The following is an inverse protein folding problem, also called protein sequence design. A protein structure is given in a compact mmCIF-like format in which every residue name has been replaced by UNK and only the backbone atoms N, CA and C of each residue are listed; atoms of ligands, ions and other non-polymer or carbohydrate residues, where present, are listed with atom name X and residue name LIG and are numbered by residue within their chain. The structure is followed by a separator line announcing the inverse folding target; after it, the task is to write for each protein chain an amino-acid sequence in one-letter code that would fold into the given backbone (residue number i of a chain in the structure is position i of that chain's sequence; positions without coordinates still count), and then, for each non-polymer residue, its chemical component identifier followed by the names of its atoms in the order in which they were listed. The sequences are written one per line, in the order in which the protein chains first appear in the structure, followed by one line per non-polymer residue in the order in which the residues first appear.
data_IF_366733774139
#
_entry.id   IF_366733774139
#
_cell.length_a   1.000
_cell.length_b   1.000
_cell.length_c   1.000
_cell.angle_alpha   90.00
_cell.angle_beta   90.00
_cell.angle_gamma   90.00
#
_symmetry.space_group_name_H-M   'P 1'
#
loop_
_entity.id
_entity.type
_entity.pdbx_description
1 polymer ?
#
# COMPACT_ATOMS: atom_id res chain seq x y z
N UNK A 1 -3.28 -27.79 2.24
CA UNK A 1 -3.26 -27.29 3.07
C UNK A 1 -3.29 -25.61 2.51
N UNK A 2 -3.84 -24.14 2.82
CA UNK A 2 -3.06 -23.19 2.38
C UNK A 2 -2.67 -22.71 3.24
N UNK A 3 -1.04 -22.04 3.06
CA UNK A 3 -0.38 -21.33 3.98
C UNK A 3 -0.60 -20.30 3.84
N UNK A 4 -0.71 -19.34 5.31
CA UNK A 4 -1.21 -17.75 5.11
C UNK A 4 -0.05 -17.68 5.60
N UNK A 5 0.97 -16.48 5.43
CA UNK A 5 2.06 -15.66 6.04
C UNK A 5 1.55 -14.08 6.03
N UNK A 6 1.90 -13.69 7.55
CA UNK A 6 1.57 -12.49 7.96
C UNK A 6 2.95 -10.99 7.89
N UNK A 7 2.90 -10.41 6.68
CA UNK A 7 4.04 -9.63 6.39
C UNK A 7 4.17 -8.15 6.88
N UNK A 8 4.89 -7.54 7.71
CA UNK A 8 4.82 -6.54 7.19
C UNK A 8 5.86 -5.78 6.10
N UNK A 9 4.93 -4.55 5.50
CA UNK A 9 5.46 -4.34 4.05
C UNK A 9 6.37 -3.05 4.30
N UNK A 10 6.87 -2.57 3.98
CA UNK A 10 7.81 -0.83 3.96
C UNK A 10 8.14 -1.06 5.27
N UNK A 11 8.58 -2.21 5.75
CA UNK A 11 9.23 -1.99 7.09
C UNK A 11 10.57 -1.61 7.63
N UNK A 12 10.60 -0.75 8.94
CA UNK A 12 12.47 -0.78 8.89
C UNK A 12 12.49 -2.05 10.43
N UNK A 13 11.65 -2.29 10.97
CA UNK A 13 12.12 -3.33 11.87
C UNK A 13 10.37 -4.16 12.03
N UNK A 14 10.20 -5.20 12.78
CA UNK A 14 9.08 -5.97 13.47
C UNK A 14 8.23 -4.66 13.71
N UNK A 15 7.06 -4.52 13.83
CA UNK A 15 5.70 -3.80 14.31
C UNK A 15 5.77 -2.45 13.70
N UNK A 16 6.63 -2.43 12.63
CA UNK A 16 6.39 -1.45 11.70
C UNK A 16 5.72 -1.42 10.29
N UNK A 17 5.38 -0.42 9.14
CA UNK A 17 5.22 -0.80 7.90
C UNK A 17 3.57 -1.39 7.78
N UNK A 18 3.51 -1.79 6.84
CA UNK A 18 1.50 -1.84 6.61
C UNK A 18 1.78 -3.36 6.67
N UNK A 19 1.27 -4.13 7.93
CA UNK A 19 0.95 -5.64 7.48
C UNK A 19 -0.20 -6.59 6.63
N UNK A 20 0.21 -7.24 5.99
CA UNK A 20 -0.86 -8.03 4.68
C UNK A 20 -0.74 -9.05 5.52
N UNK A 21 -1.92 -9.94 4.57
CA UNK A 21 -1.50 -11.33 4.68
C UNK A 21 -1.47 -12.06 3.65
N UNK A 22 -0.75 -12.73 3.51
CA UNK A 22 -0.29 -13.50 1.88
C UNK A 22 -0.66 -15.25 1.81
N UNK A 23 -1.78 -15.79 1.60
CA UNK A 23 -1.91 -17.12 0.73
C UNK A 23 -1.52 -16.91 -0.26
N UNK A 24 -0.83 -18.11 -0.36
CA UNK A 24 -0.19 -19.07 -1.19
C UNK A 24 -0.83 -20.16 -1.60
N UNK A 25 -1.87 -20.04 -2.90
CA UNK A 25 -2.65 -21.38 -3.11
C UNK A 25 -2.36 -22.07 -4.18
N UNK A 26 -2.76 -23.52 -4.29
CA UNK A 26 -2.11 -24.63 -5.07
C UNK A 26 -3.28 -24.21 -6.71
N UNK A 27 -3.94 -23.78 -6.63
CA UNK A 27 -5.29 -23.74 -7.56
C UNK A 27 -6.19 -22.35 -7.07
N UNK A 28 -6.52 -21.84 -8.14
CA UNK A 28 -7.67 -20.83 -7.84
C UNK A 28 -8.69 -21.02 -6.98
N UNK A 29 -8.61 -19.59 -6.31
CA UNK A 29 -10.00 -20.43 -5.61
C UNK A 29 -11.38 -18.91 -5.70
N UNK A 30 -12.77 -19.27 -5.18
CA UNK A 30 -13.69 -18.95 -5.20
C UNK A 30 -13.56 -17.28 -3.98
N UNK A 31 -14.32 -16.46 -5.16
CA UNK A 31 -14.41 -14.99 -4.26
C UNK A 31 -14.56 -14.71 -3.26
N UNK A 32 -15.51 -15.59 -2.98
CA UNK A 32 -16.43 -15.35 -1.90
C UNK A 32 -15.86 -15.85 -0.86
N UNK A 33 -14.76 -17.10 -0.86
CA UNK A 33 -14.47 -17.73 0.04
C UNK A 33 -13.10 -16.75 0.66
N UNK A 34 -12.07 -16.11 -0.40
CA UNK A 34 -11.29 -15.21 -0.42
C UNK A 34 -11.99 -13.86 0.60
N UNK A 35 -13.24 -13.49 0.13
CA UNK A 35 -13.37 -12.45 0.57
C UNK A 35 -13.81 -12.95 2.59
N UNK A 36 -14.43 -13.70 2.61
CA UNK A 36 -14.83 -14.47 3.63
C UNK A 36 -13.15 -14.83 4.81
N UNK A 37 -12.21 -15.35 4.33
CA UNK A 37 -10.97 -15.55 4.96
C UNK A 37 -10.33 -13.77 4.68
N UNK A 38 -10.36 -12.65 4.63
CA UNK A 38 -10.36 -11.41 4.35
C UNK A 38 -11.13 -10.71 5.67
N UNK A 39 -11.87 -11.48 5.32
CA UNK A 39 -13.45 -10.28 6.84
C UNK A 39 -12.25 -11.01 8.11
N UNK A 40 -12.30 -12.70 8.04
CA UNK A 40 -11.48 -13.16 9.42
C UNK A 40 -10.46 -12.79 10.12
N UNK A 41 -9.70 -12.36 9.00
CA UNK A 41 -8.11 -11.92 9.34
C UNK A 41 -8.26 -10.49 9.92
N UNK A 42 -9.22 -9.61 9.16
CA UNK A 42 -9.28 -8.63 9.62
C UNK A 42 -8.05 -7.48 9.20
N UNK A 43 -7.22 -7.21 8.17
CA UNK A 43 -6.66 -6.47 7.99
C UNK A 43 -6.44 -5.87 7.25
N UNK A 44 -5.46 -4.73 7.11
CA UNK A 44 -6.17 -3.85 5.45
C UNK A 44 -6.24 -4.50 4.52
N UNK A 45 -5.83 -5.24 4.18
CA UNK A 45 -5.60 -6.32 2.76
C UNK A 45 -5.24 -7.82 3.27
N UNK A 46 -5.19 -8.96 2.73
CA UNK A 46 -5.12 -10.05 2.06
C UNK A 46 -5.03 -10.42 0.68
N UNK A 47 -4.17 -10.87 0.38
CA UNK A 47 -3.33 -11.17 -0.91
C UNK A 47 -4.01 -12.95 -1.20
N UNK A 48 -4.27 -13.09 -2.48
CA UNK A 48 -4.08 -14.30 -2.42
C UNK A 48 -3.23 -14.00 -4.13
N UNK A 49 -2.42 -15.75 -3.74
CA UNK A 49 -1.54 -15.73 -4.85
C UNK A 49 -1.56 -17.23 -5.63
N UNK A 50 -1.74 -17.65 -6.33
CA UNK A 50 -1.59 -18.43 -7.92
C UNK A 50 -0.70 -18.63 -8.80
N UNK A 51 0.15 -19.60 -8.52
CA UNK A 51 1.06 -20.24 -10.03
C UNK A 51 0.56 -19.97 -10.69
N UNK A 52 0.74 -19.82 -11.99
CA UNK A 52 0.24 -19.85 -13.50
C UNK A 52 1.37 -20.85 -13.95
N UNK A 53 0.85 -21.30 -15.17
CA UNK A 53 1.69 -22.20 -15.85
C UNK A 53 2.87 -21.71 -16.81
N UNK A 54 2.83 -20.33 -17.01
CA UNK A 54 4.36 -19.46 -17.53
C UNK A 54 4.77 -19.15 -16.43
N UNK A 55 5.06 -19.45 -15.03
CA UNK A 55 5.81 -19.32 -13.87
C UNK A 55 5.45 -17.60 -13.63
N UNK A 56 4.46 -17.02 -14.67
CA UNK A 56 4.05 -15.95 -13.46
C UNK A 56 2.98 -16.63 -12.22
N UNK A 57 2.36 -15.36 -11.36
CA UNK A 57 1.20 -15.66 -10.85
C UNK A 57 -0.10 -14.58 -10.82
N UNK A 58 -1.11 -15.17 -10.32
CA UNK A 58 -2.18 -14.90 -10.52
C UNK A 58 -2.30 -13.74 -8.86
N UNK A 59 -2.45 -12.93 -8.80
CA UNK A 59 -2.58 -11.96 -7.80
C UNK A 59 -4.01 -11.13 -7.49
N UNK A 60 -5.19 -11.70 -6.35
CA UNK A 60 -5.83 -10.64 -5.93
C UNK A 60 -5.86 -10.10 -4.25
N UNK A 61 -6.36 -9.00 -3.97
CA UNK A 61 -6.37 -8.07 -2.47
C UNK A 61 -7.72 -8.09 -2.61
N UNK A 62 -8.01 -8.36 -1.17
CA UNK A 62 -9.32 -8.02 -0.30
C UNK A 62 -8.74 -7.75 0.79
N UNK A 63 -9.91 -6.62 1.07
CA UNK A 63 -9.81 -5.75 2.06
C UNK A 63 -11.20 -6.53 2.75
N UNK A 64 -11.54 -6.41 4.29
CA UNK A 64 -12.32 -7.24 5.19
C UNK A 64 -14.24 -7.02 4.42
N UNK A 65 -14.12 -5.89 3.42
CA UNK A 65 -15.23 -6.03 3.20
C UNK A 65 -15.33 -5.76 1.67
N UNK A 66 -14.31 -6.25 0.56
CA UNK A 66 -14.33 -5.40 -0.46
C UNK A 66 -13.71 -6.47 -1.34
N UNK A 67 -13.14 -6.74 -2.44
CA UNK A 67 -11.82 -6.92 -3.04
C UNK A 67 -11.65 -5.75 -4.13
N UNK A 68 -9.84 -5.67 -4.04
CA UNK A 68 -9.43 -4.31 -4.75
C UNK A 68 -8.60 -3.90 -5.27
N UNK A 69 -8.99 -3.48 -6.61
CA UNK A 69 -8.46 -3.61 -7.90
C UNK A 69 -6.62 -3.32 -7.49
N UNK A 70 -5.91 -2.56 -6.93
CA UNK A 70 -4.56 -2.58 -6.53
C UNK A 70 -4.11 -2.17 -5.56
N UNK A 71 -3.48 -3.26 -4.91
CA UNK A 71 -2.68 -2.59 -3.29
C UNK A 71 -1.23 -2.79 -3.59
N UNK A 72 -0.21 -1.65 -3.39
CA UNK A 72 1.03 -1.48 -3.10
C UNK A 72 1.66 -2.19 -1.94
N UNK A 73 1.44 -2.32 -1.07
CA UNK A 73 1.76 -2.84 0.09
C UNK A 73 1.59 -4.97 0.24
N UNK A 74 0.47 -4.84 -0.02
CA UNK A 74 0.45 -6.77 -0.07
C UNK A 74 0.85 -7.37 -1.72
N UNK A 75 1.07 -6.47 -2.67
CA UNK A 75 1.93 -6.43 -3.68
C UNK A 75 3.26 -6.98 -3.10
N UNK A 76 4.19 -6.51 -2.36
CA UNK A 76 5.45 -6.27 -1.92
C UNK A 76 5.57 -7.58 -0.98
N UNK A 77 4.34 -7.59 -0.26
CA UNK A 77 4.62 -8.74 0.37
C UNK A 77 4.35 -10.08 0.05
N UNK A 78 3.43 -9.81 -0.64
CA UNK A 78 3.54 -11.13 -1.95
C UNK A 78 4.76 -11.59 -2.67
N UNK A 79 5.69 -10.49 -2.79
CA UNK A 79 6.61 -10.32 -3.34
C UNK A 79 7.60 -11.33 -2.72
N UNK A 80 8.12 -10.83 -1.50
CA UNK A 80 8.51 -11.25 -0.12
C UNK A 80 8.19 -12.61 -0.18
N UNK A 81 7.29 -13.25 0.06
CA UNK A 81 6.61 -14.68 0.22
C UNK A 81 7.01 -15.47 -0.94
N UNK A 82 7.13 -14.84 -1.86
CA UNK A 82 7.41 -15.95 -2.86
C UNK A 82 9.24 -16.34 -2.77
N UNK A 83 9.91 -14.83 -2.87
CA UNK A 83 11.21 -15.54 -3.00
C UNK A 83 11.57 -16.08 -1.49
N UNK A 84 11.43 -15.67 -0.17
CA UNK A 84 11.45 -16.33 1.07
C UNK A 84 10.90 -17.88 1.13
N UNK A 85 10.11 -18.02 0.65
CA UNK A 85 9.56 -19.16 0.74
C UNK A 85 10.19 -20.23 -0.62
N UNK A 86 11.23 -20.04 -1.33
CA UNK A 86 11.85 -20.33 -2.70
C UNK A 86 10.97 -20.79 -3.31
N UNK A 87 9.28 -20.61 -3.34
CA UNK A 87 8.34 -20.66 -4.62
C UNK A 87 8.77 -19.63 -5.92
N UNK A 88 9.77 -18.43 -6.06
CA UNK A 88 10.29 -17.73 -6.57
C UNK A 88 11.60 -17.62 -6.77
N UNK A 89 12.71 -17.92 -7.76
CA UNK A 89 13.85 -17.61 -7.29
C UNK A 89 14.45 -16.53 -6.81
N UNK A 90 15.58 -16.27 -5.86
CA UNK A 90 15.60 -14.91 -5.63
C UNK A 90 15.95 -13.60 -6.73
N UNK A 91 16.61 -14.51 -7.54
CA UNK A 91 17.26 -13.72 -9.23
C UNK A 91 16.19 -13.05 -9.93
N UNK A 92 15.00 -13.98 -9.73
CA UNK A 92 14.08 -13.92 -10.77
C UNK A 92 12.91 -12.53 -10.18
N UNK A 93 12.18 -11.93 -11.38
CA UNK A 93 11.39 -10.74 -11.24
C UNK A 93 9.92 -11.60 -10.74
N UNK A 94 9.12 -11.39 -9.47
CA UNK A 94 8.02 -11.48 -9.23
C UNK A 94 6.79 -10.78 -10.44
N UNK A 95 6.48 -11.86 -11.48
CA UNK A 95 5.29 -10.89 -12.66
C UNK A 95 4.10 -11.53 -11.91
N UNK A 96 2.68 -10.66 -11.69
CA UNK A 96 1.49 -10.74 -11.07
C UNK A 96 0.54 -9.78 -12.10
N UNK A 97 -0.28 -10.97 -12.91
CA UNK A 97 -1.58 -10.83 -13.12
C UNK A 97 -2.32 -10.09 -12.22
N UNK A 98 -3.34 -9.28 -12.41
CA UNK A 98 -3.95 -8.56 -11.77
C UNK A 98 -5.18 -7.61 -12.27
N UNK A 99 -5.95 -7.50 -11.58
CA UNK A 99 -7.62 -6.51 -12.31
C UNK A 99 -6.48 -5.05 -12.91
N UNK A 100 -5.71 -4.54 -12.15
CA UNK A 100 -5.14 -3.56 -12.52
C UNK A 100 -4.04 -3.66 -14.07
N UNK A 101 -3.65 -4.98 -14.16
CA UNK A 101 -3.15 -5.48 -15.40
C UNK A 101 -2.03 -6.12 -14.52
N UNK A 102 -0.42 -5.92 -15.72
CA UNK A 102 0.51 -6.36 -15.36
C UNK A 102 1.47 -5.90 -13.97
N UNK A 103 1.66 -6.15 -13.07
CA UNK A 103 2.62 -5.72 -11.97
C UNK A 103 3.85 -6.47 -11.77
N UNK A 104 5.23 -6.06 -11.55
CA UNK A 104 6.39 -6.25 -11.55
C UNK A 104 6.78 -5.91 -10.29
N UNK A 105 7.58 -6.81 -9.61
CA UNK A 105 8.59 -7.01 -8.33
C UNK A 105 10.00 -7.51 -8.46
N UNK A 106 11.32 -6.51 -8.41
CA UNK A 106 12.52 -7.16 -8.41
C UNK A 106 13.55 -7.43 -7.07
N UNK A 107 13.86 -8.05 -6.32
CA UNK A 107 14.77 -8.01 -5.46
C UNK A 107 16.21 -7.29 -5.88
N UNK A 108 16.43 -6.12 -4.95
CA UNK A 108 17.65 -5.59 -5.26
C UNK A 108 18.12 -5.34 -3.51
N UNK A 109 18.96 -6.48 -3.33
CA UNK A 109 19.71 -6.75 -1.76
C UNK A 109 18.47 -6.91 -0.87
N UNK A 110 17.88 -6.30 -0.02
CA UNK A 110 16.88 -6.30 0.97
C UNK A 110 16.02 -5.32 1.17
N UNK A 111 15.83 -4.52 -0.48
CA UNK A 111 14.74 -4.02 -1.01
C UNK A 111 14.44 -4.56 -2.26
N UNK A 112 12.27 -4.79 -2.04
CA UNK A 112 11.86 -5.10 -3.24
C UNK A 112 10.76 -3.55 -3.70
N UNK A 113 11.41 -3.49 -5.18
CA UNK A 113 10.91 -2.27 -5.75
C UNK A 113 10.14 -3.13 -6.74
N UNK A 114 8.84 -2.00 -6.78
CA UNK A 114 7.77 -2.46 -7.28
C UNK A 114 7.31 -1.40 -8.66
N UNK A 115 7.05 -1.50 -9.49
CA UNK A 115 6.52 -0.33 -10.92
C UNK A 115 5.28 -0.05 -10.97
N UNK A 116 4.89 1.62 -10.59
CA UNK A 116 3.65 2.09 -10.35
C UNK A 116 3.68 3.00 -11.86
N UNK A 117 2.49 3.38 -12.01
CA UNK A 117 2.27 4.32 -13.07
C UNK A 117 2.15 5.81 -12.23
N UNK A 118 2.85 6.84 -12.86
CA UNK A 118 2.41 8.38 -11.93
C UNK A 118 1.34 8.63 -11.94
N UNK A 119 0.67 9.61 -10.36
CA UNK A 119 -0.59 10.11 -10.36
C UNK A 119 -0.50 11.16 -9.76
N UNK A 120 0.52 12.19 -10.75
CA UNK A 120 0.80 13.67 -10.38
C UNK A 120 -0.68 14.39 -10.25
N UNK A 121 -0.54 14.99 -8.79
CA UNK A 121 -1.45 16.45 -8.27
C UNK A 121 -1.57 17.78 -9.15
N UNK A 122 -2.47 17.91 -9.62
CA UNK A 122 -2.56 19.40 -10.07
C UNK A 122 -3.23 19.98 -8.72
N UNK A 123 -2.69 21.60 -8.63
CA UNK A 123 -3.49 22.39 -7.88
C UNK A 123 -5.15 22.53 -8.14
N UNK A 124 -5.45 22.53 -6.80
CA UNK A 124 -7.14 22.63 -6.74
C UNK A 124 -7.37 23.31 -5.74
N UNK A 125 -8.70 23.67 -5.86
CA UNK A 125 -9.33 24.26 -4.21
C UNK A 125 -9.86 23.00 -3.56
N UNK A 126 -9.43 23.04 -2.19
CA UNK A 126 -9.95 22.40 -1.25
C UNK A 126 -11.55 22.38 -1.66
N UNK A 127 -12.30 21.07 -1.17
CA UNK A 127 -13.60 21.33 -1.24
C UNK A 127 -13.77 22.11 0.15
N UNK A 128 -15.62 22.00 0.21
CA UNK A 128 -15.84 22.72 1.63
C UNK A 128 -15.42 21.91 2.79
N UNK A 129 -14.91 21.94 3.87
CA UNK A 129 -14.64 21.39 4.89
C UNK A 129 -13.57 20.47 5.03
N UNK A 130 -12.67 20.48 3.85
CA UNK A 130 -11.67 19.45 3.91
C UNK A 130 -11.06 20.13 4.72
N UNK A 131 -10.25 21.08 4.84
CA UNK A 131 -9.25 21.61 5.71
C UNK A 131 -9.99 21.67 6.99
N UNK A 132 -11.02 22.35 7.39
CA UNK A 132 -11.88 22.15 8.87
C UNK A 132 -11.42 20.56 9.29
N UNK A 133 -11.69 19.44 8.59
CA UNK A 133 -12.37 18.30 8.95
C UNK A 133 -10.49 17.79 8.80
N UNK A 134 -9.37 18.24 8.66
CA UNK A 134 -7.77 17.67 8.52
C UNK A 134 -7.92 18.72 9.49
N UNK A 135 -7.80 20.01 9.91
CA UNK A 135 -7.55 20.55 10.92
C UNK A 135 -5.73 20.94 11.03
N UNK A 136 -5.67 21.58 9.56
CA UNK A 136 -4.61 21.68 9.36
C UNK A 136 -4.50 22.99 8.00
N UNK A 137 -3.40 23.72 8.41
CA UNK A 137 -2.98 25.03 7.44
C UNK A 137 -2.40 24.44 6.08
N UNK A 138 -2.89 24.72 4.76
CA UNK A 138 -2.26 24.43 3.94
C UNK A 138 -1.16 25.27 3.60
N UNK A 139 -0.31 24.72 2.66
CA UNK A 139 0.56 25.81 2.27
C UNK A 139 0.15 25.27 0.29
N UNK A 140 0.02 24.38 -0.13
CA UNK A 140 -0.64 24.29 -1.23
C UNK A 140 -1.75 23.13 -0.70
N UNK A 141 -2.99 23.22 -1.91
CA UNK A 141 -3.49 21.98 -2.19
C UNK A 141 -3.67 21.34 -3.46
N UNK A 142 -3.25 19.81 -3.73
CA UNK A 142 -3.21 19.59 -4.97
C UNK A 142 -4.71 18.41 -4.97
N UNK A 143 -5.24 18.20 -6.40
CA UNK A 143 -5.93 16.85 -6.36
C UNK A 143 -4.75 16.10 -7.54
N UNK A 144 -4.80 14.64 -7.25
CA UNK A 144 -4.70 13.50 -8.03
C UNK A 144 -5.94 12.76 -8.57
N UNK A 145 -5.76 12.03 -9.56
CA UNK A 145 -6.67 11.41 -10.08
C UNK A 145 -7.57 10.68 -9.05
N UNK A 146 -7.07 10.36 -8.20
CA UNK A 146 -7.72 9.60 -6.97
C UNK A 146 -7.85 10.52 -5.63
N UNK A 147 -7.05 11.32 -4.76
CA UNK A 147 -6.90 12.09 -3.64
C UNK A 147 -6.64 13.23 -4.04
N UNK A 148 -6.49 13.89 -2.73
CA UNK A 148 -6.19 15.08 -2.20
C UNK A 148 -4.47 15.21 -1.42
N UNK A 149 -3.49 16.24 -2.27
CA UNK A 149 -2.51 16.41 -1.81
C UNK A 149 -2.62 17.77 -1.04
N UNK A 150 -2.27 17.43 -0.06
CA UNK A 150 -2.01 19.16 1.07
C UNK A 150 -0.27 18.95 1.66
N UNK A 151 0.07 19.90 1.15
CA UNK A 151 1.33 20.48 1.96
C UNK A 151 1.16 21.48 2.76
N UNK A 152 1.93 20.90 3.85
CA UNK A 152 1.63 21.48 5.28
C UNK A 152 2.77 22.56 5.60
N UNK A 153 3.13 22.84 6.50
CA UNK A 153 3.91 24.39 7.08
C UNK A 153 5.67 23.22 6.87
N UNK A 154 5.22 22.39 8.00
CA UNK A 154 6.81 21.38 8.42
C UNK A 154 6.01 19.97 9.00
N UNK A 155 7.52 19.37 9.37
CA UNK A 155 7.15 17.71 9.76
C UNK A 155 6.64 17.71 10.78
N UNK A 156 6.55 18.54 11.50
CA UNK A 156 5.62 19.03 13.06
C UNK A 156 4.27 18.94 13.02
N UNK A 157 4.05 19.79 11.88
CA UNK A 157 2.03 20.00 11.52
C UNK A 157 1.79 18.41 10.96
N UNK A 158 2.56 18.00 10.06
CA UNK A 158 2.21 15.94 9.94
C UNK A 158 1.95 15.76 11.04
N UNK A 159 2.77 15.61 12.01
CA UNK A 159 3.39 14.68 13.07
C UNK A 159 2.14 15.05 13.94
N UNK A 160 1.96 16.00 14.14
CA UNK A 160 0.33 16.50 15.10
C UNK A 160 -1.14 16.71 14.73
N UNK A 161 -0.82 16.33 13.35
CA UNK A 161 -2.33 16.35 12.25
C UNK A 161 -3.30 15.40 13.22
N UNK A 162 -4.63 16.14 12.98
CA UNK A 162 -5.73 14.77 14.29
C UNK A 162 -6.77 15.25 13.48
N UNK A 163 -7.22 14.50 12.34
CA UNK A 163 -8.48 14.32 11.67
C UNK A 163 -9.73 14.49 12.35
N UNK A 164 -10.88 14.71 11.84
CA UNK A 164 -12.11 14.72 12.28
C UNK A 164 -12.29 13.79 11.11
N UNK A 165 -11.98 12.35 11.19
CA UNK A 165 -12.81 11.53 10.34
C UNK A 165 -14.32 11.20 10.34
N UNK A 166 -15.34 12.16 11.33
CA UNK A 166 -16.38 11.99 11.21
C UNK A 166 -16.79 12.97 9.81
N UNK A 167 -16.02 14.26 9.85
CA UNK A 167 -16.03 14.77 8.88
C UNK A 167 -15.24 14.86 7.51
N UNK A 168 -14.30 14.43 7.57
CA UNK A 168 -13.32 13.88 6.79
C UNK A 168 -14.55 12.31 5.90
N UNK A 169 -15.31 11.93 6.50
CA UNK A 169 -15.90 11.06 5.33
C UNK A 169 -16.90 11.45 4.78
N UNK A 170 -17.41 12.73 5.30
CA UNK A 170 -18.43 13.20 3.80
C UNK A 170 -18.01 13.97 2.99
N UNK A 171 -16.07 13.81 2.86
CA UNK A 171 -15.43 14.48 1.52
C UNK A 171 -15.27 13.50 0.71
N UNK A 172 -16.42 13.55 -0.74
CA UNK A 172 -15.80 12.65 -1.86
C UNK A 172 -14.35 12.51 -2.44
N UNK A 173 -14.10 12.23 -1.62
CA UNK A 173 -12.65 11.49 -2.21
C UNK A 173 -11.86 10.38 -1.38
N UNK A 174 -11.22 9.56 -2.12
CA UNK A 174 -10.96 8.39 -1.56
C UNK A 174 -10.47 8.31 -0.57
N UNK A 175 -8.75 9.29 -0.66
CA UNK A 175 -8.07 9.70 0.63
C UNK A 175 -7.53 10.75 0.58
N UNK A 176 -6.96 11.30 1.64
CA UNK A 176 -6.06 12.84 1.75
C UNK A 176 -4.99 12.42 2.33
N UNK A 177 -4.03 12.60 1.51
CA UNK A 177 -2.23 12.77 1.92
C UNK A 177 -1.44 14.14 2.02
N UNK A 178 -1.10 13.98 3.63
CA UNK A 178 -0.17 15.46 4.26
C UNK A 178 0.91 15.60 3.92
N UNK A 179 1.79 16.24 3.50
CA UNK A 179 2.89 15.84 3.79
C UNK A 179 3.88 17.19 3.62
N UNK A 180 5.11 17.07 4.05
CA UNK A 180 5.92 18.39 4.23
C UNK A 180 7.45 17.55 4.16
N UNK A 181 8.69 18.90 3.93
CA UNK A 181 9.84 17.94 4.05
C UNK A 181 10.39 17.62 5.43
N UNK A 182 11.25 16.61 5.22
CA UNK A 182 11.43 15.97 6.21
C UNK A 182 12.68 16.80 7.17
N UNK A 183 12.92 16.89 8.40
CA UNK A 183 13.59 17.65 9.41
C UNK A 183 15.05 16.34 9.43
N UNK A 184 14.57 15.47 9.18
CA UNK A 184 15.68 14.18 9.32
C UNK A 184 16.10 14.10 8.31
N UNK A 185 17.36 14.21 8.26
CA UNK A 185 18.70 14.30 7.12
C UNK A 185 18.77 12.78 6.75
N UNK A 186 17.99 11.45 7.04
CA UNK A 186 18.21 10.56 6.33
C UNK A 186 16.40 10.48 5.24
N UNK A 187 15.94 11.43 5.65
CA UNK A 187 14.50 11.36 5.07
C UNK A 187 14.02 12.98 3.80
N UNK A 188 14.07 12.52 2.92
CA UNK A 188 13.73 13.87 2.03
C UNK A 188 12.01 14.90 2.33
N UNK A 189 11.51 13.45 2.49
CA UNK A 189 9.85 14.56 2.92
C UNK A 189 9.41 13.24 3.84
N UNK A 190 8.48 13.88 4.79
CA UNK A 190 7.40 13.00 5.13
C UNK A 190 5.71 13.26 4.68
N UNK A 191 5.50 12.19 4.95
CA UNK A 191 3.52 12.03 5.03
C UNK A 191 2.97 11.45 5.98
N UNK A 192 1.67 11.61 5.41
CA UNK A 192 0.59 10.87 6.49
C UNK A 192 -0.32 10.20 5.36
N UNK A 193 -1.59 9.31 5.37
CA UNK A 193 -2.36 9.30 4.37
C UNK A 193 -3.83 8.71 5.57
N UNK A 194 -4.55 9.37 5.15
CA UNK A 194 -6.29 9.07 5.78
C UNK A 194 -7.02 8.88 4.73
N UNK A 195 -7.78 8.04 5.20
CA UNK A 195 -8.55 7.22 3.76
C UNK A 195 -10.41 7.26 4.42
N UNK A 196 -10.65 7.65 5.66
CA UNK A 196 -12.14 7.34 6.01
C UNK A 196 -13.26 6.47 5.35
N UNK A 197 -13.46 7.55 3.84
CA UNK A 197 -13.98 7.10 3.38
C UNK A 197 -14.34 5.65 2.75
N UNK A 198 -13.11 5.21 2.67
CA UNK A 198 -12.58 3.73 2.34
C UNK A 198 -12.28 2.66 3.42
N UNK A 199 -12.73 3.26 4.19
CA UNK A 199 -12.82 2.17 5.51
C UNK A 199 -11.80 1.96 6.44
N UNK A 200 -10.75 3.25 6.01
CA UNK A 200 -9.34 3.22 7.24
C UNK A 200 -9.34 4.37 7.34
N UNK A 201 -9.27 4.87 8.77
CA UNK A 201 -8.82 6.25 9.22
C UNK A 201 -7.85 6.53 8.59
N UNK A 202 -6.46 5.61 9.21
CA UNK A 202 -5.31 5.94 8.45
C UNK A 202 -4.29 4.48 8.15
N UNK A 203 -4.20 5.19 6.78
CA UNK A 203 -3.36 3.66 6.35
C UNK A 203 -1.65 3.77 6.63
N UNK A 204 -1.50 2.66 6.98
CA UNK A 204 0.09 2.92 7.99
C UNK A 204 0.99 2.71 6.53
N UNK A 205 1.07 2.56 5.11
CA UNK A 205 2.12 2.64 4.56
C UNK A 205 1.68 2.59 3.22
N UNK A 206 1.06 3.80 2.35
CA UNK A 206 0.62 3.94 1.27
C UNK A 206 1.28 3.93 0.28
N UNK A 207 1.63 2.99 -0.52
CA UNK A 207 2.51 3.18 -2.21
C UNK A 207 2.13 4.03 -3.40
N UNK A 208 0.38 3.69 -3.12
CA UNK A 208 -0.28 4.53 -4.42
C UNK A 208 -0.26 6.62 -3.88
N UNK A 209 -0.11 6.81 -2.66
CA UNK A 209 0.05 7.99 -2.02
C UNK A 209 1.29 8.23 -2.99
N UNK A 210 2.26 7.57 -2.67
CA UNK A 210 4.12 7.93 -2.80
C UNK A 210 4.01 8.16 -4.61
N UNK A 211 3.16 7.42 -5.35
CA UNK A 211 2.75 7.46 -6.55
C UNK A 211 2.29 9.42 -7.08
N UNK A 212 1.56 9.76 -6.28
CA UNK A 212 1.81 11.27 -6.26
C UNK A 212 2.35 11.76 -5.58
N UNK A 213 2.85 11.73 -4.19
CA UNK A 213 3.89 12.84 -3.55
C UNK A 213 5.37 12.83 -4.12
N UNK A 214 5.71 11.57 -4.90
CA UNK A 214 7.32 12.18 -6.01
C UNK A 214 6.93 12.63 -6.99
N UNK A 215 6.38 12.72 -8.07
CA UNK A 215 6.41 13.62 -9.14
C UNK A 215 5.81 15.50 -8.21
N UNK A 216 5.00 15.84 -7.14
CA UNK A 216 5.02 17.09 -6.49
C UNK A 216 6.98 17.32 -5.46
N UNK A 217 7.18 16.20 -4.77
CA UNK A 217 8.55 16.72 -4.27
C UNK A 217 9.46 16.93 -5.35
N UNK A 218 9.48 16.02 -6.59
CA UNK A 218 10.50 16.49 -7.94
C UNK A 218 10.23 17.86 -8.30
N UNK A 219 9.25 18.45 -8.43
CA UNK A 219 9.36 19.92 -8.77
C UNK A 219 9.58 20.52 -7.22
N UNK A 220 9.47 20.46 -6.29
CA UNK A 220 9.96 21.22 -5.15
C UNK A 220 11.50 20.79 -4.72
N UNK A 221 12.04 19.51 -5.03
CA UNK A 221 13.55 19.50 -4.14
C UNK A 221 14.39 19.21 -5.65
N UNK A 222 14.21 19.04 -7.07
CA UNK A 222 15.04 19.33 -8.40
C UNK A 222 15.46 17.77 -8.47
N UNK A 223 15.03 16.95 -7.84
CA UNK A 223 15.59 15.34 -7.96
C UNK A 223 14.74 14.48 -8.10
N UNK A 224 15.39 13.11 -8.84
CA UNK A 224 14.14 12.06 -9.20
C UNK A 224 14.21 11.25 -8.12
N UNK A 225 15.15 10.97 -6.91
CA UNK A 225 14.86 10.20 -6.23
C UNK A 225 14.97 10.40 -4.83
N UNK A 226 14.00 9.49 -3.78
CA UNK A 226 13.93 10.52 -2.84
C UNK A 226 13.91 8.95 -1.47
N UNK A 227 14.00 9.03 -0.53
CA UNK A 227 13.66 8.57 0.79
C UNK A 227 12.79 9.06 1.71
N UNK A 228 11.70 8.79 1.86
CA UNK A 228 10.40 9.38 2.09
C UNK A 228 9.58 8.08 3.28
N UNK A 229 9.68 9.10 4.56
CA UNK A 229 9.26 8.74 5.94
C UNK A 229 7.47 9.10 5.85
N UNK A 230 6.82 7.68 5.81
CA UNK A 230 5.01 8.12 6.25
C UNK A 230 5.06 7.97 8.11
N UNK A 231 4.23 8.85 8.73
CA UNK A 231 4.60 8.94 9.67
C UNK A 231 3.17 8.54 10.71
N UNK A 232 2.82 7.29 10.40
CA UNK A 232 1.75 6.64 10.62
C UNK A 232 2.10 6.42 11.87
N UNK A 233 0.85 5.87 13.00
CA UNK A 233 1.58 5.20 14.59
C UNK A 233 2.77 4.19 14.05
N UNK A 234 2.39 3.27 13.05
CA UNK A 234 3.37 2.43 12.66
C UNK A 234 4.47 2.59 12.03
N UNK A 235 4.44 4.28 11.49
CA UNK A 235 5.77 4.38 10.84
C UNK A 235 6.12 3.55 9.54
N UNK A 236 7.00 4.04 8.09
CA UNK A 236 7.03 3.27 7.63
C UNK A 236 8.20 4.03 6.50
N UNK A 237 9.05 3.54 5.56
CA UNK A 237 10.30 3.60 5.25
C UNK A 237 9.74 3.16 3.59
N UNK A 238 10.05 4.32 2.76
CA UNK A 238 9.80 4.27 1.45
C UNK A 238 10.55 5.25 0.21
N UNK A 239 11.40 4.06 -0.39
CA UNK A 239 12.44 4.57 -1.33
C UNK A 239 11.39 4.82 -2.62
N UNK A 240 11.52 5.93 -3.09
CA UNK A 240 11.05 6.60 -4.50
C UNK A 240 11.54 6.88 -5.64
N UNK A 241 11.39 6.64 -6.56
CA UNK A 241 12.14 7.12 -8.15
C UNK A 241 11.63 7.50 -9.05
N UNK A 242 11.37 8.69 -9.78
CA UNK A 242 10.67 9.14 -10.79
C UNK A 242 11.50 8.58 -11.78
N UNK A 243 10.44 8.37 -12.88
CA UNK A 243 11.44 7.58 -14.00
C UNK A 243 10.36 7.93 -15.27
N UNK A 244 10.04 9.28 -15.53
CA UNK A 244 9.25 9.75 -16.37
C UNK A 244 7.34 9.38 -16.19
N UNK A 245 6.70 9.07 -16.64
CA UNK A 245 5.18 8.34 -16.21
C UNK A 245 5.29 7.26 -15.02
N UNK A 246 6.49 6.79 -15.17
CA UNK A 246 6.52 5.36 -13.73
C UNK A 246 7.05 6.05 -12.62
N UNK A 247 7.05 5.50 -11.73
CA UNK A 247 7.05 5.49 -10.29
C UNK A 247 7.96 4.33 -10.03
N UNK A 248 9.19 4.13 -9.31
CA UNK A 248 9.74 2.89 -9.13
C UNK A 248 9.43 3.24 -7.05
N UNK A 249 8.72 2.59 -6.63
CA UNK A 249 8.48 2.29 -4.97
C UNK A 249 9.19 0.77 -4.59
N UNK A 250 10.44 1.43 -3.21
CA UNK A 250 10.91 0.16 -2.65
C UNK A 250 10.89 0.27 -1.46
N UNK A 251 10.68 -1.13 -0.68
CA UNK A 251 10.35 -1.13 0.94
C UNK A 251 11.22 -2.40 1.04
N UNK A 252 11.63 -2.31 2.04
CA UNK A 252 11.69 -3.42 3.28
C UNK A 252 10.32 -4.68 3.63
N UNK A 253 10.54 -5.55 3.46
CA UNK A 253 9.64 -6.67 4.19
C UNK A 253 10.00 -7.52 5.39
N UNK A 254 9.17 -8.14 6.15
CA UNK A 254 9.50 -8.79 7.30
C UNK A 254 8.61 -9.71 7.69
N UNK A 255 8.74 -10.58 7.61
CA UNK A 255 7.44 -11.87 8.18
C UNK A 255 7.51 -11.83 9.39
N UNK A 256 6.22 -11.49 10.02
CA UNK A 256 6.40 -11.51 11.44
C UNK A 256 5.66 -12.82 11.80
N UNK A 257 4.49 -13.79 11.09
CA UNK A 257 3.74 -15.05 11.07
C UNK A 257 3.69 -15.95 10.15
N UNK A 258 3.88 -16.74 10.63
CA UNK A 258 3.17 -18.21 9.34
C UNK A 258 2.07 -19.24 9.97
N UNK A 259 1.14 -18.74 9.58
CA UNK A 259 -0.28 -19.92 10.00
C UNK A 259 -0.75 -20.85 8.45
N UNK A 260 -1.69 -22.07 9.25
CA UNK A 260 -2.20 -22.83 7.76
C UNK A 260 -4.10 -22.46 8.38
N UNK A 261 -4.41 -22.75 7.43
CA UNK A 261 -6.03 -22.49 7.59
C UNK A 261 -6.70 -24.31 7.57
N UNK A 262 -7.52 -24.24 8.82
CA UNK A 262 -8.09 -25.94 8.81
C UNK A 262 -8.91 -25.73 8.37
N UNK A 263 -8.86 -27.31 7.93
CA UNK A 263 -9.48 -28.01 7.48
C UNK A 263 -11.01 -27.75 6.98
N UNK A 264 -11.67 -27.32 8.09
CA UNK A 264 -12.71 -26.53 7.88
C UNK A 264 -13.22 -25.29 7.64
N UNK A 265 -12.18 -24.27 7.45
CA UNK A 265 -11.82 -22.85 6.51
C UNK A 265 -11.55 -23.38 5.28
N UNK A 266 -11.01 -24.80 4.67
CA UNK A 266 -10.50 -24.87 3.31
C UNK A 266 -12.25 -25.86 2.65
N UNK A 267 -12.60 -27.07 3.54
CA UNK A 267 -13.80 -27.04 2.69
C UNK A 267 -14.72 -26.46 2.32
N UNK A 268 -15.46 -25.12 2.92
CA UNK A 268 -16.31 -24.16 2.58
C UNK A 268 -15.59 -23.74 1.39
N UNK A 269 -14.56 -23.81 0.55
CA UNK A 269 -14.04 -23.34 -0.51
C UNK A 269 -14.72 -24.55 -1.50
N UNK A 270 -15.55 -25.45 -1.56
CA UNK A 270 -15.85 -26.41 -2.23
C UNK A 270 -17.30 -26.17 -2.25
N UNK A 271 -18.37 -25.97 -1.32
CA UNK A 271 -19.37 -26.02 -1.48
C UNK A 271 -20.27 -24.68 -2.18
N UNK A 272 -19.36 -23.71 -2.12
CA UNK A 272 -20.23 -22.75 -3.13
C UNK A 272 -19.98 -22.75 -4.87
N UNK A 273 -19.43 -23.95 -4.95
CA UNK A 273 -19.26 -23.78 -6.49
C UNK A 273 -21.10 -24.95 -6.66
N UNK A 274 -21.54 -25.35 -5.68
CA UNK A 274 -22.75 -26.20 -6.32
C UNK A 274 -24.06 -25.59 -6.88
#
# INVERSE_FOLDING_TARGET
MASLTYVDAFADGPFTGNPAAVCLLREPADASWMQQVAAELNLAETAFVVRRPDRDFDLRWFAPSVEVDLCGHATLASAHVLWETGTLEASAPASFHTRSGLLTATLAGDWIELDFPSTPASAAQPPPGLLDAMGVAAKYVGRSRFDYLIEVADEAAVRVAAPDFTQLRKISTRGVMITAASTDPKYDFVSRFFAPGAGIDEDPATGSAHCCLAPFWQGRLGKNTFVARQLSRRGATIRVGVAGDRIKLAGKALTMMRAELTQSAISNRQSAIA
#
